data_IF_249560638344
#
_entry.id   IF_249560638344
#
_cell.length_a   1.000
_cell.length_b   1.000
_cell.length_c   1.000
_cell.angle_alpha   90.00
_cell.angle_beta   90.00
_cell.angle_gamma   90.00
#
_symmetry.space_group_name_H-M   'P 1'
#
loop_
_entity.id
_entity.type
_entity.pdbx_description
1 polymer ?
#
# COMPACT_ATOMS: atom_id res chain seq x y z
N UNK A 1 -11.97 4.47 12.43
CA UNK A 1 -11.61 5.55 11.26
C UNK A 1 -12.18 6.37 10.07
N UNK A 2 -13.54 5.12 9.68
CA UNK A 2 -14.57 5.99 8.72
C UNK A 2 -15.24 6.61 9.78
N UNK A 3 -16.24 6.36 10.72
CA UNK A 3 -16.91 6.62 11.69
C UNK A 3 -16.33 8.47 11.69
N UNK A 4 -15.35 8.38 11.82
CA UNK A 4 -14.45 9.39 12.88
C UNK A 4 -14.06 10.71 11.52
N UNK A 5 -14.20 10.45 10.79
CA UNK A 5 -13.60 10.73 9.28
C UNK A 5 -14.81 11.23 8.58
N UNK A 6 -16.03 10.76 8.76
CA UNK A 6 -17.37 11.06 8.74
C UNK A 6 -18.14 12.28 9.48
N UNK A 7 -17.43 12.19 11.05
CA UNK A 7 -17.89 13.04 11.72
C UNK A 7 -17.46 14.25 12.12
N UNK A 8 -16.17 14.02 11.65
CA UNK A 8 -14.70 15.21 11.16
C UNK A 8 -15.79 15.90 9.86
N UNK A 9 -15.93 15.32 8.65
CA UNK A 9 -16.39 15.91 7.33
C UNK A 9 -17.60 17.03 7.88
N UNK A 10 -18.45 15.83 8.61
CA UNK A 10 -19.75 16.99 8.57
C UNK A 10 -19.82 18.35 9.56
N UNK A 11 -19.04 18.17 10.79
CA UNK A 11 -18.63 19.29 11.33
C UNK A 11 -17.88 19.87 10.82
N UNK A 12 -17.12 20.07 10.22
CA UNK A 12 -16.02 20.97 9.31
C UNK A 12 -17.00 21.67 7.86
N UNK A 13 -17.67 21.04 7.82
CA UNK A 13 -18.87 21.02 6.48
C UNK A 13 -19.96 22.65 7.17
N UNK A 14 -20.47 22.08 8.44
CA UNK A 14 -21.11 22.76 9.25
C UNK A 14 -20.81 24.12 9.15
N UNK A 15 -19.71 23.81 10.12
CA UNK A 15 -19.07 25.34 10.31
C UNK A 15 -18.56 26.27 9.27
N UNK A 16 -18.60 25.73 7.94
CA UNK A 16 -18.66 26.21 6.70
C UNK A 16 -19.68 27.05 6.30
N UNK A 17 -20.53 26.20 5.99
CA UNK A 17 -21.86 26.70 6.11
C UNK A 17 -22.13 27.78 7.08
N UNK A 18 -22.25 27.73 8.50
CA UNK A 18 -22.55 28.56 9.71
C UNK A 18 -21.86 29.81 9.21
N UNK A 19 -20.38 29.96 9.17
CA UNK A 19 -19.35 30.76 9.26
C UNK A 19 -19.57 32.00 8.16
N UNK A 20 -19.98 31.20 6.79
CA UNK A 20 -20.17 32.02 5.60
C UNK A 20 -21.44 32.54 5.64
N UNK A 21 -22.67 31.96 5.98
CA UNK A 21 -24.00 32.68 6.31
C UNK A 21 -23.83 33.65 7.42
N UNK A 22 -22.92 33.41 8.44
CA UNK A 22 -22.67 34.45 9.85
C UNK A 22 -21.63 36.03 8.61
N UNK A 23 -20.98 35.84 7.73
CA UNK A 23 -20.04 36.70 6.90
C UNK A 23 -21.22 37.44 6.60
N UNK A 24 -22.19 36.79 5.61
CA UNK A 24 -23.34 37.63 4.90
C UNK A 24 -24.29 38.32 5.31
N UNK A 25 -24.92 37.49 6.85
CA UNK A 25 -25.84 38.22 7.68
C UNK A 25 -25.07 39.43 7.88
N UNK A 26 -23.92 39.34 8.34
CA UNK A 26 -22.58 41.10 9.09
C UNK A 26 -22.91 41.78 7.82
N UNK A 27 -22.25 41.58 6.38
CA UNK A 27 -22.48 41.87 5.01
C UNK A 27 -23.30 43.29 4.82
N UNK A 28 -24.68 42.38 4.87
CA UNK A 28 -26.10 43.22 4.89
C UNK A 28 -26.12 44.74 6.24
N UNK A 29 -25.64 45.94 5.43
CA UNK A 29 -25.97 47.59 6.17
C UNK A 29 -27.37 47.64 6.30
N UNK A 30 -27.33 47.47 7.50
CA UNK A 30 -28.91 48.02 8.17
C UNK A 30 -28.51 49.47 8.89
N UNK A 31 -27.44 49.86 9.48
CA UNK A 31 -27.50 51.02 9.89
C UNK A 31 -26.12 51.65 10.08
N UNK A 32 -25.99 52.79 9.41
CA UNK A 32 -24.83 53.75 8.93
C UNK A 32 -23.10 53.55 9.49
N UNK A 33 -23.60 53.78 11.51
CA UNK A 33 -22.84 53.18 12.23
C UNK A 33 -22.26 51.73 12.08
N UNK A 34 -21.16 51.56 11.19
CA UNK A 34 -20.07 50.39 11.03
C UNK A 34 -19.30 50.31 12.31
N UNK A 35 -19.83 49.32 13.13
CA UNK A 35 -19.45 49.70 14.80
C UNK A 35 -18.07 48.64 14.70
N UNK A 36 -17.40 49.21 15.45
CA UNK A 36 -15.75 48.11 15.61
C UNK A 36 -15.97 47.00 16.18
N UNK A 37 -17.61 46.61 16.74
CA UNK A 37 -17.76 45.57 16.74
C UNK A 37 -17.96 44.10 15.68
N UNK A 38 -18.45 44.84 15.12
CA UNK A 38 -19.09 44.29 14.13
C UNK A 38 -17.83 43.96 13.14
N UNK A 39 -17.03 44.85 12.47
CA UNK A 39 -15.79 44.26 12.28
C UNK A 39 -14.61 43.32 12.85
N UNK A 40 -14.93 43.16 13.84
CA UNK A 40 -14.06 42.31 14.79
C UNK A 40 -14.87 40.64 14.54
N UNK A 41 -16.45 40.89 14.89
CA UNK A 41 -17.05 39.61 14.70
C UNK A 41 -17.15 39.13 13.02
N UNK A 42 -17.05 39.97 11.99
CA UNK A 42 -16.67 39.48 10.51
C UNK A 42 -15.32 38.98 10.17
N UNK A 43 -14.26 39.07 11.28
CA UNK A 43 -13.14 38.48 10.83
C UNK A 43 -12.59 37.88 11.72
N UNK A 44 -13.66 37.68 12.74
CA UNK A 44 -13.89 36.19 13.42
C UNK A 44 -14.39 34.95 12.30
N UNK A 45 -15.73 35.56 11.96
CA UNK A 45 -15.84 34.82 10.79
C UNK A 45 -15.47 34.48 9.37
N UNK A 46 -14.48 35.22 9.24
CA UNK A 46 -13.63 34.76 8.08
C UNK A 46 -12.55 33.90 8.85
N UNK A 47 -11.86 34.22 9.76
CA UNK A 47 -10.90 33.32 10.02
C UNK A 47 -11.33 31.70 10.87
N UNK A 48 -12.30 31.82 11.25
CA UNK A 48 -13.28 30.45 11.82
C UNK A 48 -13.54 29.62 10.36
N UNK A 49 -14.42 30.49 9.17
CA UNK A 49 -14.46 29.89 7.71
C UNK A 49 -13.18 29.08 7.30
N UNK A 50 -11.82 30.05 7.33
CA UNK A 50 -10.45 29.69 6.55
C UNK A 50 -10.53 28.26 7.71
N UNK A 51 -9.84 28.43 9.02
CA UNK A 51 -9.73 27.37 9.92
C UNK A 51 -10.68 26.05 8.99
N UNK A 52 -11.44 26.03 8.97
CA UNK A 52 -12.62 25.27 8.81
C UNK A 52 -12.41 24.49 7.37
N UNK A 53 -11.81 25.07 6.03
CA UNK A 53 -11.38 24.81 5.00
C UNK A 53 -10.09 24.31 4.94
N UNK A 54 -9.26 24.71 6.17
CA UNK A 54 -7.75 23.90 5.86
C UNK A 54 -7.58 22.85 6.53
N UNK A 55 -8.83 22.76 7.78
CA UNK A 55 -9.18 21.48 8.14
C UNK A 55 -9.73 20.47 7.17
N UNK A 56 -10.36 20.88 6.28
CA UNK A 56 -11.19 19.81 5.64
C UNK A 56 -10.02 19.64 4.41
N UNK A 57 -9.09 20.27 4.07
CA UNK A 57 -8.00 19.70 3.22
C UNK A 57 -7.27 18.43 3.75
N UNK A 58 -6.78 19.21 4.99
CA UNK A 58 -6.23 18.04 6.12
C UNK A 58 -6.56 16.75 5.94
N UNK A 59 -8.04 16.83 5.56
CA UNK A 59 -8.86 15.79 5.70
C UNK A 59 -8.76 14.69 4.93
N UNK A 60 -9.35 15.21 3.91
CA UNK A 60 -8.49 15.10 2.50
C UNK A 60 -7.57 14.58 1.91
N UNK A 61 -6.07 14.94 2.84
CA UNK A 61 -4.99 14.61 2.46
C UNK A 61 -4.50 13.12 3.36
N UNK A 62 -5.32 13.46 4.22
CA UNK A 62 -5.30 12.31 5.22
C UNK A 62 -5.86 10.83 4.30
N UNK A 63 -7.15 10.79 4.25
CA UNK A 63 -7.91 9.99 3.64
C UNK A 63 -7.02 9.25 1.89
N UNK A 64 -6.80 10.52 0.91
CA UNK A 64 -5.63 9.87 0.26
C UNK A 64 -4.46 9.11 0.67
N UNK A 65 -3.75 9.68 1.82
CA UNK A 65 -2.74 8.84 2.36
C UNK A 65 -2.87 7.86 2.62
N UNK A 66 -4.06 7.57 3.26
CA UNK A 66 -4.69 5.79 4.37
C UNK A 66 -4.81 5.01 2.46
N UNK A 67 -5.59 5.61 1.67
CA UNK A 67 -5.66 4.80 0.45
C UNK A 67 -4.44 4.27 -0.10
N UNK A 68 -3.37 5.18 -0.04
CA UNK A 68 -2.27 4.94 -0.89
C UNK A 68 -1.43 3.43 -0.19
N UNK A 69 -1.63 4.20 1.53
CA UNK A 69 -1.17 2.72 2.29
C UNK A 69 -1.22 1.71 1.92
N UNK A 70 -2.87 1.41 1.91
CA UNK A 70 -3.30 0.45 2.44
C UNK A 70 -3.18 -0.24 1.08
N UNK A 71 -2.72 0.38 -0.57
CA UNK A 71 -2.50 -0.52 -1.40
C UNK A 71 -1.33 -1.11 -1.34
N UNK A 72 -0.43 -0.52 -0.79
CA UNK A 72 1.13 -0.75 -0.64
C UNK A 72 1.20 -2.20 0.31
N UNK A 73 0.35 -1.88 1.68
CA UNK A 73 0.46 -3.06 2.55
C UNK A 73 -0.14 -4.70 1.48
N UNK A 74 -1.26 -4.45 1.17
CA UNK A 74 -2.04 -5.45 0.23
C UNK A 74 -0.73 -6.08 -1.23
N UNK A 75 0.03 -5.49 -1.97
CA UNK A 75 1.03 -5.04 -2.82
C UNK A 75 2.29 -6.07 -2.77
N UNK A 76 2.25 -5.70 -1.03
CA UNK A 76 3.45 -6.26 -0.09
C UNK A 76 3.24 -7.90 -0.21
N UNK A 77 1.99 -8.14 0.47
CA UNK A 77 1.54 -9.35 0.45
C UNK A 77 1.63 -9.99 -0.49
N UNK A 78 1.39 -9.83 -1.52
CA UNK A 78 0.78 -10.37 -2.87
C UNK A 78 2.54 -10.65 -3.58
N UNK A 79 3.29 -9.86 -3.17
CA UNK A 79 4.75 -9.94 -3.55
C UNK A 79 5.34 -11.22 -2.70
N UNK A 80 5.26 -11.19 -1.74
CA UNK A 80 5.84 -11.91 -0.64
C UNK A 80 4.87 -13.98 -0.74
N UNK A 81 3.90 -13.72 -1.22
CA UNK A 81 3.27 -14.75 -1.79
C UNK A 81 3.98 -15.13 -2.71
N UNK A 82 3.89 -14.30 -4.14
CA UNK A 82 4.81 -14.73 -5.00
C UNK A 82 5.77 -15.37 -4.77
N UNK A 83 6.76 -14.70 -3.90
CA UNK A 83 8.23 -15.10 -3.51
C UNK A 83 8.48 -16.03 -3.15
N UNK A 84 7.41 -16.39 -2.27
CA UNK A 84 7.20 -17.62 -1.52
C UNK A 84 6.84 -19.12 -2.24
N UNK A 85 6.42 -18.50 -3.03
CA UNK A 85 5.38 -19.85 -4.37
C UNK A 85 6.85 -19.85 -5.37
N UNK A 86 7.42 -19.12 -5.91
CA UNK A 86 8.49 -19.24 -6.57
C UNK A 86 9.69 -20.01 -5.91
N UNK A 87 10.05 -19.49 -4.29
CA UNK A 87 10.85 -20.72 -3.96
C UNK A 87 10.90 -21.62 -3.94
N UNK A 88 9.23 -22.20 -3.09
CA UNK A 88 8.65 -23.74 -3.18
C UNK A 88 9.02 -24.12 -4.95
N UNK A 89 8.59 -23.41 -5.82
CA UNK A 89 9.02 -24.34 -7.29
C UNK A 89 10.69 -24.37 -7.42
N UNK A 90 11.43 -23.91 -6.65
CA UNK A 90 12.54 -23.70 -6.97
C UNK A 90 13.27 -24.84 -6.52
N UNK A 91 12.62 -25.77 -5.39
CA UNK A 91 13.32 -26.30 -4.19
C UNK A 91 12.63 -27.60 -5.00
N UNK A 92 11.07 -27.43 -5.40
CA UNK A 92 10.68 -28.75 -6.13
C UNK A 92 12.12 -29.49 -7.30
N UNK A 93 12.44 -27.94 -8.15
CA UNK A 93 13.31 -28.24 -9.34
C UNK A 93 14.51 -28.19 -8.89
N UNK A 94 15.09 -28.24 -7.92
CA UNK A 94 16.13 -28.64 -7.27
C UNK A 94 16.34 -29.86 -6.88
N UNK A 95 15.21 -30.45 -5.78
CA UNK A 95 14.99 -31.85 -5.51
C UNK A 95 15.16 -32.35 -6.73
N UNK A 96 14.64 -32.55 -7.60
CA UNK A 96 13.99 -33.12 -9.05
C UNK A 96 15.50 -33.32 -9.95
N UNK A 97 16.17 -32.32 -9.79
CA UNK A 97 17.81 -32.47 -10.03
C UNK A 97 18.18 -33.21 -9.31
N UNK A 98 18.44 -33.29 -8.32
CA UNK A 98 19.24 -34.08 -7.13
C UNK A 98 18.66 -35.73 -7.68
N UNK A 99 17.36 -35.80 -7.67
CA UNK A 99 17.42 -37.17 -8.20
C UNK A 99 17.59 -37.33 -9.59
N UNK A 100 17.38 -36.77 -10.42
CA UNK A 100 17.69 -37.43 -12.20
C UNK A 100 19.51 -37.58 -11.59
N UNK A 101 20.20 -36.69 -10.97
CA UNK A 101 21.95 -37.13 -11.07
C UNK A 101 22.01 -38.24 -10.01
N UNK A 102 21.32 -38.35 -9.27
CA UNK A 102 21.51 -39.97 -8.37
C UNK A 102 21.22 -41.29 -9.61
N UNK A 103 19.69 -41.39 -10.27
CA UNK A 103 19.80 -41.93 -10.96
C UNK A 103 20.63 -42.25 -12.73
N UNK A 104 21.06 -40.85 -12.78
CA UNK A 104 22.16 -41.26 -13.81
C UNK A 104 23.61 -41.34 -13.45
N UNK A 105 23.91 -41.47 -12.13
CA UNK A 105 25.02 -41.95 -11.40
C UNK A 105 24.84 -43.65 -11.15
N UNK A 106 23.61 -44.05 -10.78
CA UNK A 106 23.24 -45.55 -10.50
C UNK A 106 23.45 -46.24 -11.42
N UNK A 107 22.90 -45.17 -13.24
CA UNK A 107 22.50 -46.16 -14.39
C UNK A 107 24.23 -46.26 -14.61
N UNK A 108 25.27 -44.87 -14.56
CA UNK A 108 26.63 -45.24 -15.03
C UNK A 108 27.49 -46.11 -14.40
N UNK A 109 27.13 -46.76 -12.74
CA UNK A 109 27.76 -47.30 -12.36
C UNK A 109 27.20 -48.70 -12.95
N UNK A 110 26.25 -49.26 -13.06
CA UNK A 110 25.43 -50.50 -13.20
C UNK A 110 26.13 -50.38 -15.05
N UNK A 111 25.93 -49.59 -15.60
CA UNK A 111 27.29 -49.44 -16.78
C UNK A 111 28.76 -49.83 -16.67
N UNK A 112 29.31 -49.38 -16.06
CA UNK A 112 30.53 -49.35 -15.92
C UNK A 112 30.53 -50.42 -15.22
N UNK A 113 29.96 -51.04 -14.43
CA UNK A 113 30.04 -52.54 -13.77
C UNK A 113 29.78 -54.00 -14.77
N UNK A 114 28.92 -53.65 -15.56
CA UNK A 114 28.57 -54.18 -16.79
C UNK A 114 29.95 -54.06 -17.62
N UNK A 115 30.47 -53.12 -18.06
CA UNK A 115 31.28 -53.47 -18.88
C UNK A 115 32.77 -54.02 -18.33
N UNK A 116 33.30 -53.62 -17.24
CA UNK A 116 34.29 -54.65 -16.18
C UNK A 116 33.96 -55.95 -16.19
N UNK A 117 32.44 -56.39 -16.41
CA UNK A 117 32.01 -58.04 -16.29
C UNK A 117 32.44 -58.62 -17.58
N UNK A 118 32.21 -57.55 -18.74
CA UNK A 118 32.09 -58.63 -19.85
C UNK A 118 33.77 -58.47 -20.64
N UNK A 119 33.20 -59.58 -21.63
CA UNK A 119 34.54 -60.24 -22.32
C UNK A 119 35.61 -59.40 -22.85
N UNK A 120 34.61 -58.06 -23.20
CA UNK A 120 35.71 -57.26 -24.14
C UNK A 120 36.59 -56.18 -23.84
N UNK A 121 36.81 -56.41 -22.55
CA UNK A 121 37.74 -55.68 -21.71
C UNK A 121 39.19 -55.58 -22.89
N UNK A 122 38.96 -54.50 -23.91
CA UNK A 122 40.57 -53.78 -24.37
C UNK A 122 41.44 -54.21 -23.13
N UNK A 123 42.41 -55.14 -23.17
CA UNK A 123 43.84 -55.28 -22.45
C UNK A 123 44.44 -54.23 -22.96
N UNK A 124 44.81 -53.36 -22.23
CA UNK A 124 45.37 -51.94 -22.26
C UNK A 124 46.68 -53.25 -21.40
N UNK A 125 47.34 -53.43 -22.93
CA UNK A 125 48.76 -54.18 -22.93
C UNK A 125 50.28 -52.61 -22.36
N UNK A 126 50.72 -53.44 -21.49
CA UNK A 126 51.67 -52.59 -21.16
C UNK A 126 52.78 -52.04 -21.89
#
# INVERSE_FOLDING_TARGET
>A
MAEDYRRRLDNNVESLVENFRGLVTMSKIKDRTQTSRQALQSSVYATTLVHASESLLKLIAELKLSLTLNDFEGINQQVDATSESLKEKCDDVDNSIDHLCSDVASALFELENHYYQSKWRVQQDI
#
